data_IF_478769956314
#
_entry.id   IF_478769956314
#
_cell.length_a   1.000
_cell.length_b   1.000
_cell.length_c   1.000
_cell.angle_alpha   90.00
_cell.angle_beta   90.00
_cell.angle_gamma   90.00
#
_symmetry.space_group_name_H-M   'P 1'
#
loop_
_entity.id
_entity.type
_entity.pdbx_description
1 polymer ?
#
# COMPACT_ATOMS: atom_id res chain seq x y z
N UNK A 1 -66.16 35.55 -3.66
CA UNK A 1 -67.08 34.81 -3.08
C UNK A 1 -66.78 33.76 -1.94
N UNK A 2 -67.80 33.27 -0.85
CA UNK A 2 -67.68 32.34 0.09
C UNK A 2 -66.38 31.40 0.02
N UNK A 3 -66.47 31.09 -1.35
CA UNK A 3 -65.76 29.51 -1.80
C UNK A 3 -64.35 29.59 -2.34
N UNK A 4 -64.19 30.74 -3.39
CA UNK A 4 -63.00 31.70 -3.53
C UNK A 4 -61.67 31.45 -1.92
N UNK A 5 -62.52 31.72 -0.96
CA UNK A 5 -61.85 31.98 0.56
C UNK A 5 -61.71 30.91 0.75
N UNK A 6 -62.37 29.90 1.10
CA UNK A 6 -62.22 28.70 1.73
C UNK A 6 -61.42 27.87 0.22
N UNK A 7 -61.41 27.43 -0.99
CA UNK A 7 -60.53 27.36 -2.08
C UNK A 7 -59.02 27.61 -1.26
N UNK A 8 -58.98 29.28 -1.27
CA UNK A 8 -57.38 29.87 -0.74
C UNK A 8 -56.90 29.33 0.18
N UNK A 9 -58.23 29.26 1.37
CA UNK A 9 -57.38 28.69 2.73
C UNK A 9 -56.79 27.32 2.40
N UNK A 10 -57.79 26.64 1.57
CA UNK A 10 -56.92 24.89 1.83
C UNK A 10 -55.92 25.27 0.96
N UNK A 11 -55.28 25.63 -0.27
CA UNK A 11 -53.99 25.64 -1.21
C UNK A 11 -53.10 26.23 0.18
N UNK A 12 -53.05 27.42 0.93
CA UNK A 12 -52.41 28.17 1.73
C UNK A 12 -52.45 26.97 3.13
N UNK A 13 -52.90 26.03 3.19
CA UNK A 13 -52.12 24.89 4.60
C UNK A 13 -52.05 24.02 3.69
N UNK A 14 -52.17 23.87 2.24
CA UNK A 14 -51.03 22.88 1.39
C UNK A 14 -49.69 22.74 1.28
N UNK A 15 -49.65 24.21 0.93
CA UNK A 15 -48.31 24.80 0.93
C UNK A 15 -47.55 25.16 2.27
N UNK A 16 -48.43 25.30 3.17
CA UNK A 16 -47.70 25.32 4.68
C UNK A 16 -46.70 23.85 4.81
N UNK A 17 -48.16 22.62 4.35
CA UNK A 17 -47.62 21.75 4.53
C UNK A 17 -46.30 21.34 3.91
N UNK A 18 -46.00 21.32 2.68
CA UNK A 18 -45.21 21.16 1.52
C UNK A 18 -44.41 22.17 2.17
N UNK A 19 -44.56 23.10 2.74
CA UNK A 19 -42.90 24.27 2.98
C UNK A 19 -42.32 23.82 4.50
N UNK A 20 -42.99 22.96 5.61
CA UNK A 20 -42.72 21.98 6.65
C UNK A 20 -41.82 20.98 5.98
N UNK A 21 -42.86 20.01 5.11
CA UNK A 21 -41.97 18.50 4.94
C UNK A 21 -40.26 19.10 4.08
N UNK A 22 -40.87 20.47 3.03
CA UNK A 22 -39.21 20.61 2.49
C UNK A 22 -38.18 21.11 3.49
N UNK A 23 -38.39 22.11 4.31
CA UNK A 23 -38.11 22.16 5.87
C UNK A 23 -37.18 20.77 6.52
N UNK A 24 -37.98 20.18 6.68
CA UNK A 24 -37.20 18.79 7.18
C UNK A 24 -36.24 17.94 6.39
N UNK A 25 -36.86 17.95 5.50
CA UNK A 25 -35.93 17.55 4.33
C UNK A 25 -34.24 18.23 3.94
N UNK A 26 -34.38 19.60 3.72
CA UNK A 26 -33.39 20.37 3.98
C UNK A 26 -32.64 20.06 5.27
N UNK A 27 -32.92 19.70 6.36
CA UNK A 27 -32.00 20.04 7.77
C UNK A 27 -31.53 18.81 7.58
N UNK A 28 -32.44 17.43 7.22
CA UNK A 28 -32.12 15.90 7.13
C UNK A 28 -30.84 16.03 6.10
N UNK A 29 -30.80 16.98 4.68
CA UNK A 29 -29.61 16.72 3.78
C UNK A 29 -28.12 17.47 4.46
N UNK A 30 -29.22 18.45 4.86
CA UNK A 30 -27.27 19.86 5.78
C UNK A 30 -26.75 18.90 6.97
N UNK A 31 -27.55 17.95 7.72
CA UNK A 31 -26.63 17.20 8.55
C UNK A 31 -25.94 16.16 7.73
N UNK A 32 -26.53 15.45 6.94
CA UNK A 32 -25.81 14.26 6.26
C UNK A 32 -24.63 14.84 5.92
N UNK A 33 -24.45 16.19 4.92
CA UNK A 33 -23.26 17.04 3.92
C UNK A 33 -22.27 17.16 5.08
N UNK A 34 -22.48 17.42 6.60
CA UNK A 34 -22.04 18.00 7.57
C UNK A 34 -21.10 16.45 8.13
N UNK A 35 -21.73 15.15 8.17
CA UNK A 35 -21.49 14.26 8.40
C UNK A 35 -20.04 13.71 7.50
N UNK A 36 -21.00 13.69 5.77
CA UNK A 36 -19.94 13.37 4.87
C UNK A 36 -18.49 14.45 5.05
N UNK A 37 -18.63 15.18 4.87
CA UNK A 37 -17.79 16.20 5.57
C UNK A 37 -16.37 16.21 5.86
N UNK A 38 -17.04 15.98 7.68
CA UNK A 38 -16.38 15.29 9.07
C UNK A 38 -15.53 13.87 8.33
N UNK A 39 -16.71 12.96 7.80
CA UNK A 39 -15.56 11.69 7.23
C UNK A 39 -14.68 11.68 6.34
N UNK A 40 -15.22 12.80 5.29
CA UNK A 40 -14.23 12.93 4.01
C UNK A 40 -12.54 13.54 4.92
N UNK A 41 -12.91 14.52 5.71
CA UNK A 41 -11.75 15.03 6.28
C UNK A 41 -10.73 14.14 6.89
N UNK A 42 -11.54 13.31 8.28
CA UNK A 42 -10.35 12.34 8.88
C UNK A 42 -10.36 11.14 7.53
N UNK A 43 -10.40 10.81 6.67
CA UNK A 43 -9.82 9.95 5.65
C UNK A 43 -9.14 10.54 4.90
N UNK A 44 -8.86 12.22 4.65
CA UNK A 44 -7.82 12.76 3.70
C UNK A 44 -6.26 12.45 5.25
N UNK A 45 -6.84 13.30 6.11
CA UNK A 45 -5.91 13.31 7.09
C UNK A 45 -5.21 11.87 7.69
N UNK A 46 -5.56 11.34 7.39
CA UNK A 46 -5.44 9.81 7.49
C UNK A 46 -4.67 8.96 7.03
N UNK A 47 -4.87 9.69 5.30
CA UNK A 47 -4.42 9.31 4.12
C UNK A 47 -2.70 10.29 4.32
N UNK A 48 -3.14 11.29 4.25
CA UNK A 48 -1.88 12.24 4.22
C UNK A 48 -0.84 11.90 5.10
N UNK A 49 -0.81 11.29 6.47
CA UNK A 49 -0.49 10.66 7.41
C UNK A 49 0.18 9.16 7.27
N UNK A 50 -0.35 8.33 6.26
CA UNK A 50 -0.09 7.37 5.91
C UNK A 50 0.89 7.37 4.81
N UNK A 51 1.01 8.66 3.82
CA UNK A 51 2.16 9.00 2.64
C UNK A 51 3.31 9.43 3.58
N UNK A 52 3.15 10.34 4.44
CA UNK A 52 4.35 10.99 5.07
C UNK A 52 5.20 9.91 5.48
N UNK A 53 4.80 8.86 6.65
CA UNK A 53 5.23 7.65 7.05
C UNK A 53 5.63 7.02 6.13
N UNK A 54 5.33 6.67 4.60
CA UNK A 54 5.80 6.04 3.69
C UNK A 54 7.18 6.78 2.91
N UNK A 55 6.92 7.68 2.80
CA UNK A 55 7.99 8.69 2.66
C UNK A 55 9.59 8.58 3.07
N UNK A 56 8.88 8.57 4.52
CA UNK A 56 9.86 8.66 5.70
C UNK A 56 10.65 7.19 6.11
N UNK A 57 10.01 6.22 5.13
CA UNK A 57 10.90 4.82 5.45
C UNK A 57 10.52 4.36 6.76
N UNK A 58 9.88 5.02 7.34
CA UNK A 58 9.44 4.50 8.97
C UNK A 58 9.54 3.15 9.33
N UNK A 59 9.08 2.38 8.99
CA UNK A 59 9.31 0.85 8.86
C UNK A 59 10.65 -0.17 8.16
N UNK A 60 11.78 0.63 7.90
CA UNK A 60 12.92 -0.32 7.58
C UNK A 60 14.25 0.54 8.69
N UNK A 61 14.89 -0.84 8.85
CA UNK A 61 15.89 -0.54 9.60
C UNK A 61 16.95 0.69 9.29
N UNK A 62 17.68 1.15 9.95
CA UNK A 62 18.53 2.43 10.05
C UNK A 62 19.39 2.58 8.47
N UNK A 63 20.03 1.62 8.26
CA UNK A 63 20.60 1.52 6.90
C UNK A 63 19.97 1.59 6.20
N UNK A 64 18.74 0.53 5.58
CA UNK A 64 17.93 0.61 4.46
C UNK A 64 17.26 1.92 4.08
N UNK A 65 16.63 2.57 5.32
CA UNK A 65 16.09 3.63 5.72
C UNK A 65 17.05 4.96 4.80
N UNK A 66 18.14 5.02 5.34
CA UNK A 66 19.29 6.13 4.63
C UNK A 66 19.18 5.71 3.18
N UNK A 67 19.58 4.53 2.98
CA UNK A 67 20.10 4.35 1.58
C UNK A 67 18.62 4.43 0.38
N UNK A 68 17.34 3.96 1.25
CA UNK A 68 16.45 4.69 0.23
C UNK A 68 16.24 6.35 -0.22
N UNK A 69 16.75 6.78 0.98
CA UNK A 69 16.35 8.48 0.87
C UNK A 69 17.10 8.79 -0.39
N UNK A 70 18.40 8.30 -0.23
CA UNK A 70 19.48 8.59 -1.23
C UNK A 70 19.20 8.07 -2.35
N UNK A 71 18.26 7.54 -2.63
CA UNK A 71 18.18 6.58 -3.72
C UNK A 71 18.72 7.37 -5.30
N UNK A 72 18.38 8.79 -5.26
CA UNK A 72 18.54 9.56 -6.61
C UNK A 72 20.28 9.17 -6.75
N UNK A 73 20.75 9.19 -5.83
CA UNK A 73 22.64 9.20 -5.52
C UNK A 73 22.88 7.68 -6.16
N UNK A 74 22.17 6.96 -6.48
CA UNK A 74 22.91 6.02 -6.92
C UNK A 74 21.75 4.83 -8.09
N UNK A 75 21.88 5.39 -8.99
CA UNK A 75 20.72 5.21 -10.25
C UNK A 75 20.22 3.91 -10.84
N UNK A 76 21.15 2.64 -10.14
CA UNK A 76 21.23 1.22 -10.58
C UNK A 76 20.50 0.93 -8.78
N UNK A 77 19.94 1.48 -8.13
CA UNK A 77 18.92 1.39 -6.85
C UNK A 77 17.81 0.74 -7.26
N UNK A 78 17.57 -0.38 -6.79
CA UNK A 78 16.13 -0.82 -7.45
C UNK A 78 14.93 -0.48 -6.13
N UNK A 79 15.33 -0.78 -5.08
CA UNK A 79 14.59 -0.51 -3.50
C UNK A 79 14.41 -1.58 -2.82
N UNK A 80 13.77 -1.68 -1.71
CA UNK A 80 13.57 -2.53 -0.63
C UNK A 80 12.72 -4.11 -1.75
N UNK A 81 12.87 -5.07 -0.86
CA UNK A 81 12.56 -6.50 -1.39
C UNK A 81 10.53 -5.98 -1.20
N UNK A 82 10.78 -5.28 0.26
CA UNK A 82 9.37 -4.76 0.22
C UNK A 82 8.36 -4.27 -0.88
N UNK A 83 9.01 -3.15 -1.66
CA UNK A 83 8.82 -2.32 -1.85
C UNK A 83 8.39 -3.00 -3.36
N UNK A 84 9.25 -3.87 -3.87
CA UNK A 84 8.88 -4.68 -5.85
C UNK A 84 8.35 -5.47 -5.73
N UNK A 85 7.53 -6.17 -4.86
CA UNK A 85 6.57 -6.96 -4.64
C UNK A 85 4.95 -6.60 -4.66
N UNK A 86 4.11 -6.90 -5.30
CA UNK A 86 2.77 -7.05 -5.35
C UNK A 86 1.75 -8.52 -4.97
N UNK A 87 1.14 -8.09 -3.50
CA UNK A 87 0.54 -9.68 -3.00
C UNK A 87 -0.48 -9.30 -3.43
N UNK A 88 -1.61 -10.16 -3.64
CA UNK A 88 -2.47 -10.61 -3.33
C UNK A 88 -3.27 -10.60 -2.01
N UNK A 89 -3.59 -10.11 -1.58
CA UNK A 89 -4.31 -10.00 -0.11
C UNK A 89 -4.19 -11.28 0.33
N UNK A 90 -5.06 -11.96 0.19
CA UNK A 90 -5.40 -13.44 0.71
C UNK A 90 -4.22 -14.17 1.36
N UNK A 91 -2.97 -13.75 0.51
CA UNK A 91 -1.83 -14.75 1.38
C UNK A 91 -0.82 -13.91 1.76
N UNK A 92 -0.97 -12.62 1.94
CA UNK A 92 -0.05 -11.68 1.76
C UNK A 92 0.60 -11.65 3.47
N UNK A 93 -0.26 -12.36 4.72
CA UNK A 93 0.51 -12.85 5.71
C UNK A 93 1.46 -13.95 5.85
N UNK A 94 0.85 -14.80 4.66
CA UNK A 94 2.12 -16.07 4.91
C UNK A 94 3.04 -15.53 3.92
N UNK A 95 3.25 -15.11 3.04
CA UNK A 95 4.10 -14.30 2.48
C UNK A 95 5.25 -13.27 3.13
N UNK A 96 4.41 -12.38 4.18
CA UNK A 96 5.15 -12.09 4.65
C UNK A 96 6.16 -12.46 5.86
N UNK A 97 5.08 -13.40 6.39
CA UNK A 97 5.99 -14.39 7.70
C UNK A 97 7.48 -15.33 7.07
N UNK A 98 7.00 -15.66 5.98
CA UNK A 98 7.89 -16.34 5.20
C UNK A 98 9.82 -15.57 4.93
N UNK A 99 9.41 -14.54 3.98
CA UNK A 99 10.24 -13.37 3.64
C UNK A 99 11.05 -12.51 5.08
N UNK A 100 9.90 -12.57 6.03
CA UNK A 100 10.28 -11.96 7.54
C UNK A 100 11.79 -10.87 7.39
N UNK A 101 12.47 -10.62 8.10
CA UNK A 101 13.63 -9.63 7.63
C UNK A 101 14.56 -9.81 6.55
N UNK A 102 13.98 -10.53 5.43
CA UNK A 102 14.41 -10.23 4.20
C UNK A 102 14.10 -9.23 3.22
N UNK A 103 12.57 -8.92 3.57
CA UNK A 103 11.57 -7.66 3.45
C UNK A 103 12.49 -6.44 3.53
N UNK A 104 13.42 -6.09 4.04
CA UNK A 104 14.30 -5.16 4.44
C UNK A 104 15.79 -5.06 3.48
N UNK A 105 15.75 -6.41 2.72
CA UNK A 105 17.14 -6.22 1.41
C UNK A 105 16.83 -5.34 0.32
N UNK A 106 17.60 -4.58 0.06
CA UNK A 106 17.60 -3.78 -0.71
C UNK A 106 18.48 -4.67 -2.07
N UNK A 107 17.64 -4.23 -3.52
CA UNK A 107 17.69 -4.68 -4.57
C UNK A 107 18.87 -3.87 -5.25
N UNK A 108 20.04 -4.32 -6.20
CA UNK A 108 20.76 -3.26 -6.45
C UNK A 108 21.13 -4.08 -7.81
N UNK A 109 21.01 -3.21 -8.71
CA UNK A 109 21.76 -4.00 -10.65
C UNK A 109 22.69 -5.04 -10.22
N UNK A 110 23.78 -4.45 -10.00
CA UNK A 110 25.17 -4.89 -9.95
C UNK A 110 25.61 -4.68 -8.27
N UNK A 111 27.12 -5.80 -8.48
CA UNK A 111 27.73 -5.59 -7.14
C UNK A 111 28.51 -3.85 -7.12
N UNK A 112 28.71 -3.54 -8.35
CA UNK A 112 29.79 -2.45 -7.73
C UNK A 112 28.67 -1.34 -7.22
N UNK A 113 27.26 -1.47 -7.17
CA UNK A 113 26.58 -0.42 -7.22
C UNK A 113 26.11 -1.01 -5.42
N UNK A 114 25.99 -2.17 -5.08
CA UNK A 114 26.04 -2.62 -3.40
C UNK A 114 27.19 -2.50 -3.03
N UNK A 115 28.19 -2.35 -3.49
CA UNK A 115 29.65 -1.78 -3.15
C UNK A 115 29.71 -0.67 -2.62
N UNK A 116 29.62 0.27 -3.51
CA UNK A 116 28.90 1.69 -3.16
C UNK A 116 28.01 2.43 -2.23
N UNK A 117 26.74 1.81 -2.20
CA UNK A 117 25.96 1.69 -1.37
C UNK A 117 26.85 1.58 0.42
N UNK A 118 27.36 0.20 0.34
CA UNK A 118 27.91 -0.47 1.53
C UNK A 118 28.96 0.55 2.20
N UNK A 119 30.07 1.21 1.42
CA UNK A 119 31.01 2.02 1.05
C UNK A 119 29.85 3.60 1.50
N UNK A 120 29.30 4.63 1.48
CA UNK A 120 28.07 5.31 1.68
C UNK A 120 27.96 4.96 3.37
N UNK A 121 27.08 3.57 3.61
CA UNK A 121 26.89 3.61 5.14
C UNK A 121 28.03 3.39 6.08
N UNK A 122 28.82 3.02 5.75
CA UNK A 122 30.42 3.26 6.45
C UNK A 122 30.38 4.28 6.90
N UNK A 123 30.77 5.19 5.99
CA UNK A 123 31.77 6.45 5.81
C UNK A 123 30.67 7.18 6.70
N UNK A 124 29.42 7.71 6.47
CA UNK A 124 28.53 8.15 7.11
C UNK A 124 27.66 8.05 8.91
N UNK A 125 28.55 6.82 8.97
CA UNK A 125 28.08 5.46 10.06
C UNK A 125 26.29 5.30 9.76
N UNK A 126 25.68 5.49 9.02
CA UNK A 126 24.09 5.39 8.76
C UNK A 126 23.76 4.09 9.02
N UNK A 127 24.24 3.00 9.21
CA UNK A 127 23.69 1.55 9.87
C UNK A 127 23.96 0.80 8.85
N UNK A 128 23.31 -0.52 8.65
CA UNK A 128 23.97 -1.66 8.12
C UNK A 128 22.27 -2.04 7.11
N UNK A 129 22.74 -2.57 5.79
CA UNK A 129 21.99 -2.86 5.31
C UNK A 129 22.23 -4.37 4.29
N UNK A 130 21.31 -4.95 4.10
CA UNK A 130 22.02 -5.85 3.06
C UNK A 130 21.36 -5.81 1.48
N UNK A 131 22.38 -5.86 0.81
CA UNK A 131 22.20 -5.52 -0.74
C UNK A 131 21.75 -7.03 -1.43
N UNK A 132 21.31 -7.35 -2.62
CA UNK A 132 20.71 -8.64 -3.15
C UNK A 132 21.55 -7.86 -4.72
N UNK A 133 22.40 -8.01 -5.35
CA UNK A 133 22.60 -7.99 -6.50
C UNK A 133 22.13 -8.72 -7.78
N UNK A 134 21.53 -7.94 -8.86
CA UNK A 134 20.80 -8.64 -9.86
C UNK A 134 21.42 -9.96 -10.43
N UNK A 135 23.01 -9.08 -10.61
CA UNK A 135 23.71 -9.92 -11.51
C UNK A 135 24.52 -11.17 -11.05
N UNK A 136 24.57 -10.75 -9.93
CA UNK A 136 25.06 -11.75 -9.28
C UNK A 136 24.32 -12.97 -8.46
N UNK A 137 23.62 -12.63 -7.86
CA UNK A 137 22.36 -13.39 -7.17
C UNK A 137 22.41 -15.18 -7.83
N UNK A 138 22.62 -16.04 -7.07
CA UNK A 138 22.48 -17.64 -7.92
C UNK A 138 21.10 -18.00 -7.80
N UNK A 139 19.95 -18.21 -8.04
CA UNK A 139 18.76 -18.51 -8.24
C UNK A 139 18.94 -20.52 -8.01
N UNK A 140 18.37 -20.99 -7.13
CA UNK A 140 18.56 -22.44 -7.30
C UNK A 140 17.18 -23.10 -8.16
N UNK A 141 16.73 -22.46 -9.03
CA UNK A 141 15.61 -22.88 -9.76
C UNK A 141 14.53 -23.13 -8.78
N UNK A 142 13.05 -23.44 -9.96
CA UNK A 142 12.38 -23.85 -9.33
C UNK A 142 12.27 -24.90 -8.58
N UNK A 143 11.76 -25.45 -7.03
CA UNK A 143 11.48 -26.62 -6.66
C UNK A 143 10.61 -27.92 -7.65
N UNK A 144 10.87 -29.09 -7.59
CA UNK A 144 9.89 -29.92 -8.16
C UNK A 144 9.01 -30.22 -7.54
N UNK A 145 7.65 -29.83 -7.75
CA UNK A 145 6.26 -29.72 -6.66
C UNK A 145 5.48 -30.85 -7.00
N UNK A 146 5.50 -32.01 -8.18
CA UNK A 146 5.32 -33.20 -8.20
C UNK A 146 4.50 -34.02 -7.65
N UNK A 147 5.85 -34.09 -6.63
CA UNK A 147 5.55 -35.10 -4.72
C UNK A 147 4.27 -34.40 -4.06
N UNK A 148 4.35 -32.74 -4.43
CA UNK A 148 2.98 -32.47 -3.30
C UNK A 148 1.64 -31.96 -4.12
N UNK A 149 1.67 -32.53 -5.55
CA UNK A 149 0.50 -31.28 -6.07
C UNK A 149 -0.77 -32.28 -5.56
N UNK A 150 -0.52 -34.04 -4.79
CA UNK A 150 -1.86 -34.31 -4.58
C UNK A 150 -1.96 -34.16 -3.00
N UNK A 151 -1.27 -33.61 -2.30
CA UNK A 151 -1.03 -33.47 -0.76
C UNK A 151 -2.41 -32.23 -0.49
N UNK A 152 -3.32 -32.77 0.34
CA UNK A 152 -4.60 -32.26 0.72
C UNK A 152 -3.95 -30.97 1.36
N UNK A 153 -4.71 -29.74 0.69
CA UNK A 153 -3.80 -28.26 1.68
C UNK A 153 -2.97 -27.59 0.71
N UNK A 154 -2.18 -28.62 -0.40
CA UNK A 154 -1.40 -27.53 -1.04
C UNK A 154 -1.71 -27.04 -1.88
N UNK A 155 -1.66 -25.49 -1.69
CA UNK A 155 -1.64 -24.47 -2.49
C UNK A 155 -0.49 -24.31 -3.68
N UNK A 156 0.55 -24.46 -3.65
CA UNK A 156 1.54 -24.05 -4.69
C UNK A 156 2.78 -23.23 -3.78
N UNK A 157 3.73 -23.50 -4.89
CA UNK A 157 4.56 -22.53 -4.49
C UNK A 157 4.61 -20.70 -3.89
N UNK A 158 5.10 -20.71 -2.48
CA UNK A 158 4.96 -18.98 -2.41
C UNK A 158 5.17 -18.39 -3.55
N UNK A 159 6.35 -18.02 -4.66
CA UNK A 159 6.27 -17.71 -5.30
C UNK A 159 5.48 -17.64 -6.48
N UNK A 160 4.52 -18.45 -6.77
CA UNK A 160 3.08 -18.48 -7.32
C UNK A 160 2.02 -17.01 -6.91
N UNK A 161 2.44 -16.89 -5.79
CA UNK A 161 1.21 -15.82 -5.28
C UNK A 161 2.15 -15.02 -4.88
N UNK A 162 3.19 -14.21 -5.75
CA UNK A 162 3.76 -12.57 -5.73
C UNK A 162 3.72 -12.36 -6.92
N UNK A 163 3.25 -10.97 -7.36
CA UNK A 163 3.52 -10.74 -8.22
C UNK A 163 4.57 -9.67 -8.14
N UNK A 164 5.65 -9.77 -9.64
CA UNK A 164 6.80 -8.84 -9.68
C UNK A 164 6.90 -8.67 -10.91
N UNK A 165 7.93 -7.84 -11.01
CA UNK A 165 8.79 -7.18 -12.47
C UNK A 165 9.92 -8.39 -13.13
N UNK A 166 10.00 -9.14 -14.31
CA UNK A 166 10.68 -10.43 -14.45
C UNK A 166 11.86 -10.33 -14.14
N UNK A 167 12.60 -8.68 -14.34
CA UNK A 167 14.08 -8.76 -13.99
C UNK A 167 14.28 -8.94 -12.70
N UNK A 168 13.16 -9.26 -11.41
CA UNK A 168 13.32 -9.48 -10.51
C UNK A 168 13.18 -11.19 -10.00
N UNK A 169 12.89 -11.68 -11.20
CA UNK A 169 13.13 -13.18 -11.10
C UNK A 169 14.18 -14.13 -10.15
N UNK A 170 15.42 -13.80 -10.57
CA UNK A 170 16.44 -14.18 -9.75
C UNK A 170 16.32 -14.24 -7.94
N UNK A 171 16.14 -12.72 -7.73
CA UNK A 171 15.99 -12.27 -6.39
C UNK A 171 15.03 -12.99 -5.68
N UNK A 172 13.44 -13.45 -6.43
CA UNK A 172 12.65 -13.79 -5.61
C UNK A 172 12.40 -15.02 -5.40
N UNK A 173 12.88 -16.19 -6.77
CA UNK A 173 13.34 -17.35 -6.36
C UNK A 173 14.49 -17.67 -5.37
N UNK A 174 15.62 -16.75 -4.95
CA UNK A 174 16.24 -16.90 -4.20
C UNK A 174 16.04 -16.69 -3.04
N UNK A 175 14.78 -15.42 -2.68
CA UNK A 175 14.20 -15.55 -1.46
C UNK A 175 13.02 -16.56 -1.10
N UNK A 176 12.30 -16.89 -1.87
CA UNK A 176 10.82 -17.44 -1.29
C UNK A 176 11.59 -18.75 -1.86
#
# INVERSE_FOLDING_TARGET
TKDQIQQAKQEIEKLNNDLNKYQDQYDELENKYEEIQDQLYKKKSRREFIEDLKKEYSGFYKGVKNILKESDRFQKLHGAVAELKKKKKEYETAIETTLGNKLQNVVVEDDQTAKNCINYLKENKSGRATFLPINSIKSYGRINTHSFNNEKGYLGLALDFVKFNEKYNKVMEYLL
#
